data_IF_489209743401
#
_entry.id   IF_489209743401
#
_cell.length_a   1.000
_cell.length_b   1.000
_cell.length_c   1.000
_cell.angle_alpha   90.00
_cell.angle_beta   90.00
_cell.angle_gamma   90.00
#
_symmetry.space_group_name_H-M   'P 1'
#
loop_
_entity.id
_entity.type
_entity.pdbx_description
1 polymer ?
#
# COMPACT_ATOMS: atom_id res chain seq x y z
N UNK A 1 1.48 6.28 -20.49
CA UNK A 1 3.06 6.35 -19.57
C UNK A 1 3.19 7.50 -18.77
N UNK A 2 2.71 7.42 -17.62
CA UNK A 2 3.11 8.80 -16.44
C UNK A 2 4.20 9.38 -17.03
N UNK A 3 4.20 10.70 -17.30
CA UNK A 3 5.55 11.57 -17.02
C UNK A 3 6.36 11.13 -15.42
N UNK A 4 7.18 10.96 -15.09
CA UNK A 4 8.15 10.62 -14.44
C UNK A 4 8.33 12.17 -13.77
N UNK A 5 7.96 12.67 -12.03
CA UNK A 5 8.13 13.29 -11.61
C UNK A 5 9.86 13.65 -11.60
N UNK A 6 10.08 14.61 -11.87
CA UNK A 6 11.81 15.55 -11.91
C UNK A 6 12.25 15.26 -10.53
N UNK A 7 13.31 14.87 -9.62
CA UNK A 7 13.90 15.49 -8.80
C UNK A 7 13.99 16.79 -8.17
N UNK A 8 14.08 17.65 -8.80
CA UNK A 8 13.82 19.44 -9.00
C UNK A 8 12.72 19.98 -8.76
N UNK A 9 11.50 19.02 -9.44
CA UNK A 9 10.54 19.95 -8.97
C UNK A 9 9.42 19.27 -7.67
N UNK A 10 10.21 18.14 -6.75
CA UNK A 10 9.56 17.44 -5.53
C UNK A 10 10.47 18.57 -4.98
N UNK A 11 9.62 18.76 -3.95
CA UNK A 11 9.47 19.61 -1.96
C UNK A 11 9.67 18.73 -0.84
N UNK A 12 10.05 18.47 -0.35
CA UNK A 12 9.72 17.76 1.45
C UNK A 12 8.41 18.65 1.66
N UNK A 13 7.56 17.82 1.95
CA UNK A 13 6.41 17.95 2.40
C UNK A 13 5.06 17.65 1.26
N UNK A 14 5.74 17.29 -0.07
CA UNK A 14 4.81 17.24 -1.05
C UNK A 14 4.09 15.82 -0.94
N UNK A 15 2.85 15.98 -1.20
CA UNK A 15 1.77 14.59 -0.84
C UNK A 15 1.92 13.82 -2.08
N UNK A 16 2.04 12.29 -2.55
CA UNK A 16 1.78 11.56 -3.33
C UNK A 16 0.42 11.51 -3.24
N UNK A 17 0.39 11.19 -5.43
CA UNK A 17 -0.84 11.08 -5.84
C UNK A 17 -1.65 9.96 -4.75
N UNK A 18 -2.91 10.58 -3.96
CA UNK A 18 -3.81 9.90 -3.03
C UNK A 18 -4.58 8.70 -4.06
N UNK A 19 -4.97 7.64 -3.45
CA UNK A 19 -5.35 6.48 -4.07
C UNK A 19 -6.19 5.86 -3.02
N UNK A 20 -7.79 5.61 -3.87
CA UNK A 20 -8.47 5.46 -3.14
C UNK A 20 -9.27 3.57 -3.66
N UNK A 21 -9.57 2.35 -2.97
CA UNK A 21 -9.55 1.21 -3.50
C UNK A 21 -10.68 0.78 -2.86
N UNK A 22 -11.63 0.01 -3.23
CA UNK A 22 -12.85 -0.86 -2.84
C UNK A 22 -14.45 -0.25 -3.22
N UNK A 23 -15.15 -0.73 -2.54
CA UNK A 23 -15.43 -1.70 -1.36
C UNK A 23 -14.48 -2.94 -2.12
N UNK A 24 -14.39 -3.01 -1.46
CA UNK A 24 -12.91 -4.82 -1.64
C UNK A 24 -14.27 -5.59 -1.57
N UNK A 25 -14.47 -6.88 -2.33
CA UNK A 25 -15.13 -8.12 -2.30
C UNK A 25 -14.16 -9.14 -2.66
N UNK A 26 -15.02 -10.38 -1.96
CA UNK A 26 -14.56 -11.69 -1.33
C UNK A 26 -14.31 -11.85 -2.81
N UNK A 27 -14.19 -11.91 -3.94
CA UNK A 27 -13.44 -12.11 -5.00
C UNK A 27 -12.19 -11.51 -5.23
N UNK A 28 -12.09 -10.29 -5.43
CA UNK A 28 -10.96 -9.48 -4.81
C UNK A 28 -9.18 -10.42 -4.50
N UNK A 29 -10.33 -10.61 -2.90
CA UNK A 29 -9.49 -11.69 -1.91
C UNK A 29 -9.26 -12.90 -2.40
N UNK A 30 -10.19 -13.54 -3.18
CA UNK A 30 -9.67 -15.11 -3.78
C UNK A 30 -9.07 -14.79 -4.72
N UNK A 31 -8.57 -13.69 -5.63
CA UNK A 31 -7.90 -13.84 -6.99
C UNK A 31 -6.43 -13.15 -6.16
N UNK A 32 -6.32 -12.61 -5.42
CA UNK A 32 -4.77 -12.12 -5.19
C UNK A 32 -4.34 -13.66 -4.02
N UNK A 33 -5.18 -14.18 -3.29
CA UNK A 33 -4.74 -15.45 -2.99
C UNK A 33 -4.11 -16.50 -4.00
N UNK A 34 -4.75 -16.80 -5.25
CA UNK A 34 -4.44 -17.85 -5.96
C UNK A 34 -3.32 -17.56 -6.75
N UNK A 35 -2.93 -15.93 -6.75
CA UNK A 35 -1.87 -15.02 -7.88
C UNK A 35 -0.44 -15.39 -6.51
N UNK A 36 -1.07 -15.00 -5.15
CA UNK A 36 0.26 -14.88 -4.61
C UNK A 36 0.64 -16.59 -3.66
N UNK A 37 -0.32 -17.74 -4.42
CA UNK A 37 -0.30 -18.88 -3.17
C UNK A 37 -0.55 -18.49 -1.85
N UNK A 38 -1.59 -17.73 -1.52
CA UNK A 38 -1.58 -18.08 0.12
C UNK A 38 -3.08 -18.31 0.23
N UNK A 39 -3.01 -19.59 0.46
CA UNK A 39 -3.91 -20.70 0.73
C UNK A 39 -4.28 -20.45 2.06
N UNK A 40 -3.93 -19.46 2.89
CA UNK A 40 -4.37 -19.49 4.24
C UNK A 40 -5.83 -19.52 4.56
N UNK A 41 -6.62 -20.51 5.08
CA UNK A 41 -7.69 -20.65 5.43
C UNK A 41 -9.07 -18.91 6.31
N UNK A 42 -7.52 -17.86 6.85
CA UNK A 42 -8.51 -16.79 6.74
C UNK A 42 -8.66 -15.87 6.01
N UNK A 43 -8.27 -16.59 4.80
CA UNK A 43 -8.59 -15.48 3.45
C UNK A 43 -9.75 -15.96 3.13
N UNK A 44 -10.42 -17.26 3.40
CA UNK A 44 -11.76 -17.87 2.34
C UNK A 44 -13.03 -18.79 3.10
N UNK A 45 -12.36 -19.14 4.24
CA UNK A 45 -12.66 -20.49 4.75
C UNK A 45 -13.59 -19.80 6.07
N UNK A 46 -14.88 -19.18 5.99
CA UNK A 46 -16.18 -18.66 6.85
C UNK A 46 -16.26 -19.00 7.96
N UNK A 47 -16.36 -20.57 8.22
CA UNK A 47 -16.35 -21.64 9.56
C UNK A 47 -15.32 -21.45 10.47
N UNK A 48 -14.03 -21.18 9.43
CA UNK A 48 -12.75 -21.33 10.39
C UNK A 48 -12.00 -19.36 11.12
N UNK A 49 -12.68 -18.88 10.37
CA UNK A 49 -12.37 -17.45 11.15
C UNK A 49 -13.19 -17.32 12.03
N UNK A 50 -14.28 -17.49 11.71
CA UNK A 50 -15.42 -17.25 13.08
C UNK A 50 -14.89 -18.28 14.19
N UNK A 51 -14.67 -19.60 13.97
CA UNK A 51 -14.20 -20.09 15.25
C UNK A 51 -12.79 -19.50 15.35
N UNK A 52 -12.24 -18.70 14.74
CA UNK A 52 -11.33 -17.99 15.55
C UNK A 52 -11.54 -16.48 16.09
N UNK A 53 -12.46 -16.33 16.07
CA UNK A 53 -13.07 -14.94 16.88
C UNK A 53 -13.51 -13.92 15.99
N UNK A 54 -12.96 -14.05 14.38
CA UNK A 54 -13.46 -12.88 13.75
C UNK A 54 -14.64 -13.05 12.95
N UNK A 55 -15.32 -11.97 12.27
CA UNK A 55 -16.62 -11.68 11.92
C UNK A 55 -16.55 -12.02 10.61
N UNK A 56 -15.20 -11.82 9.77
CA UNK A 56 -15.47 -12.87 8.52
C UNK A 56 -13.84 -12.80 8.35
N UNK A 57 -13.81 -12.94 6.75
CA UNK A 57 -12.61 -12.97 6.11
C UNK A 57 -11.81 -12.21 6.22
N UNK A 58 -10.42 -12.18 5.93
CA UNK A 58 -9.48 -11.07 5.78
C UNK A 58 -8.70 -10.73 4.70
N UNK A 59 -8.71 -10.18 4.13
CA UNK A 59 -7.70 -9.27 3.43
C UNK A 59 -5.90 -9.53 3.78
N UNK A 60 -5.21 -10.31 3.03
CA UNK A 60 -3.78 -10.68 3.18
C UNK A 60 -3.44 -9.14 3.11
N UNK A 61 -2.49 -9.41 4.44
CA UNK A 61 -1.73 -7.95 4.37
C UNK A 61 -0.84 -7.52 3.38
N UNK A 62 -0.29 -8.73 2.42
CA UNK A 62 0.57 -8.03 1.12
C UNK A 62 -0.27 -7.17 0.43
N UNK A 63 -1.71 -7.77 0.40
CA UNK A 63 -2.57 -7.50 -0.75
C UNK A 63 -2.89 -5.78 -0.82
N UNK A 64 -2.94 -5.44 0.65
CA UNK A 64 -2.93 -4.02 0.88
C UNK A 64 -1.66 -3.12 1.11
N UNK A 65 -0.51 -4.11 1.23
CA UNK A 65 0.74 -3.15 0.89
C UNK A 65 1.32 -3.48 -0.35
N UNK A 66 0.76 -3.95 -1.30
CA UNK A 66 0.48 -4.30 -2.83
C UNK A 66 -0.17 -2.97 -3.40
N UNK A 67 -1.62 -2.83 -3.13
CA UNK A 67 -2.29 -1.81 -3.63
C UNK A 67 -1.57 -0.05 -3.20
N UNK A 68 -1.09 -0.31 -1.92
CA UNK A 68 -0.67 1.02 -1.14
C UNK A 68 0.76 1.49 -2.31
N UNK A 69 1.45 0.44 -2.67
CA UNK A 69 2.89 0.68 -3.34
C UNK A 69 2.40 1.41 -4.94
N UNK A 70 1.24 1.21 -5.16
CA UNK A 70 0.96 1.89 -6.45
C UNK A 70 0.68 3.38 -6.55
N UNK A 71 1.07 4.20 -4.90
CA UNK A 71 1.43 5.63 -4.16
C UNK A 71 2.27 5.94 -4.60
N UNK A 72 3.10 4.86 -4.74
CA UNK A 72 4.89 5.15 -4.79
C UNK A 72 5.37 5.35 -6.28
N UNK A 73 4.16 4.13 -6.89
CA UNK A 73 4.91 3.97 -8.43
C UNK A 73 4.34 4.79 -9.25
N UNK A 74 2.95 5.87 -8.85
CA UNK A 74 2.46 6.70 -9.58
C UNK A 74 3.06 7.92 -9.21
N UNK A 75 3.82 8.21 -8.56
CA UNK A 75 4.18 9.29 -8.03
C UNK A 75 6.15 8.94 -8.90
N UNK A 76 6.78 8.21 -8.48
CA UNK A 76 8.63 8.31 -8.98
C UNK A 76 8.20 7.43 -10.03
N UNK A 77 7.39 6.46 -10.14
CA UNK A 77 7.84 5.96 -11.60
C UNK A 77 7.66 4.49 -11.22
N UNK A 78 7.39 3.18 -12.32
CA UNK A 78 7.98 2.23 -12.14
C UNK A 78 9.42 1.87 -12.11
N UNK A 79 9.59 1.18 -11.13
CA UNK A 79 11.10 0.84 -11.19
C UNK A 79 12.17 2.07 -10.70
N UNK A 80 11.28 3.07 -9.88
CA UNK A 80 12.20 3.81 -9.42
C UNK A 80 12.73 3.68 -7.71
N UNK A 81 11.32 2.50 -7.37
CA UNK A 81 11.40 2.32 -6.09
C UNK A 81 12.62 1.70 -5.29
N UNK A 82 13.44 2.18 -4.74
CA UNK A 82 14.75 1.64 -3.85
C UNK A 82 14.34 0.94 -2.52
N UNK A 83 13.65 1.07 -1.68
CA UNK A 83 13.14 0.91 -0.73
C UNK A 83 11.65 0.82 -0.11
N UNK A 84 11.25 0.05 0.08
CA UNK A 84 9.71 -0.15 0.31
C UNK A 84 9.45 -1.15 1.91
N UNK A 85 8.89 -0.25 3.00
CA UNK A 85 8.91 -0.53 4.35
C UNK A 85 7.01 -1.09 5.14
N UNK A 86 6.69 -1.60 5.23
CA UNK A 86 5.39 -1.88 5.63
C UNK A 86 5.35 -2.49 7.52
N UNK A 87 4.40 -1.53 8.06
CA UNK A 87 4.04 -2.38 9.54
C UNK A 87 1.83 -2.37 8.91
N UNK A 88 1.53 -3.74 9.27
CA UNK A 88 0.68 -3.94 9.53
C UNK A 88 -0.38 -2.93 10.71
N UNK A 89 -1.15 -2.73 10.57
CA UNK A 89 -1.67 -2.34 11.96
C UNK A 89 -2.92 -2.48 12.52
N UNK A 90 -4.08 -2.82 11.47
CA UNK A 90 -5.43 -3.74 11.38
C UNK A 90 -5.72 -4.16 10.34
N UNK A 91 -6.53 -4.74 10.55
CA UNK A 91 -7.35 -5.80 9.27
C UNK A 91 -8.07 -5.43 8.27
N UNK A 92 -7.90 -5.33 7.39
CA UNK A 92 -9.35 -4.96 6.02
C UNK A 92 -9.74 -6.31 5.87
N UNK A 93 -11.18 -6.23 5.84
CA UNK A 93 -12.66 -6.85 5.60
C UNK A 93 -12.85 -6.85 4.07
N UNK A 94 -13.79 -7.51 3.60
CA UNK A 94 -14.50 -7.31 2.57
C UNK A 94 -15.66 -6.36 2.65
N UNK A 95 -15.58 -5.56 1.94
CA UNK A 95 -16.56 -4.24 2.07
C UNK A 95 -15.81 -3.01 2.68
N UNK A 96 -14.77 -3.20 2.87
CA UNK A 96 -13.84 -1.90 3.59
C UNK A 96 -13.45 -1.18 1.76
N UNK A 97 -13.42 -0.21 2.28
CA UNK A 97 -12.88 1.08 1.34
C UNK A 97 -11.65 1.68 1.63
N UNK A 98 -9.69 1.53 0.94
CA UNK A 98 -9.32 2.02 1.65
C UNK A 98 -9.04 2.93 0.49
N UNK A 99 -8.28 3.46 1.62
CA UNK A 99 -6.93 4.82 1.06
C UNK A 99 -5.84 5.11 1.57
N UNK A 100 -4.96 5.10 0.34
CA UNK A 100 -3.27 6.13 0.31
C UNK A 100 -3.35 6.47 0.08
N UNK A 101 -2.71 7.86 1.04
CA UNK A 101 -1.81 8.93 1.11
C UNK A 101 -0.44 8.55 1.20
N UNK A 102 0.59 9.76 1.67
CA UNK A 102 2.00 9.94 1.39
C UNK A 102 2.38 11.21 1.55
N UNK A 103 3.41 11.48 1.44
CA UNK A 103 4.18 12.40 1.51
C UNK A 103 5.64 12.65 1.47
N UNK A 104 6.41 13.33 0.93
CA UNK A 104 7.92 13.21 1.06
C UNK A 104 8.35 13.82 2.82
N UNK A 105 9.54 13.03 2.87
CA UNK A 105 10.03 13.87 3.72
C UNK A 105 11.58 14.10 3.92
N UNK A 106 12.22 13.43 2.92
CA UNK A 106 13.55 13.82 2.58
C UNK A 106 13.62 13.79 1.34
N UNK A 107 14.73 14.62 1.02
CA UNK A 107 15.42 14.83 -0.06
C UNK A 107 17.03 14.34 -0.14
N UNK A 108 18.13 13.66 -0.47
CA UNK A 108 19.29 13.48 -0.94
C UNK A 108 19.88 12.87 -1.44
N UNK A 109 21.11 12.52 -1.94
CA UNK A 109 21.91 11.82 -2.51
C UNK A 109 22.39 10.61 -1.81
N UNK A 110 22.64 9.76 -2.84
CA UNK A 110 23.10 8.11 -2.34
C UNK A 110 23.34 7.29 -3.62
N UNK A 111 24.45 6.81 -3.53
CA UNK A 111 25.09 5.88 -4.48
C UNK A 111 24.61 6.36 -6.37
N UNK A 112 25.10 7.61 -5.94
CA UNK A 112 25.05 8.15 -7.34
C UNK A 112 23.52 8.63 -7.73
N UNK A 113 22.49 8.14 -6.81
CA UNK A 113 21.56 8.61 -7.39
C UNK A 113 20.72 9.64 -6.82
N UNK A 114 19.82 10.48 -7.02
CA UNK A 114 18.68 11.91 -6.51
C UNK A 114 17.47 11.13 -5.75
N UNK A 115 17.58 10.98 -4.61
CA UNK A 115 16.68 10.49 -3.78
C UNK A 115 15.57 11.07 -2.76
N UNK A 116 14.81 10.88 -2.86
CA UNK A 116 13.50 10.78 -1.93
C UNK A 116 13.09 9.98 -1.45
N UNK A 117 12.87 10.39 0.13
CA UNK A 117 12.43 9.31 1.00
C UNK A 117 11.07 10.01 1.16
N UNK A 118 10.18 9.53 1.57
CA UNK A 118 8.87 9.26 2.05
C UNK A 118 8.16 8.54 3.16
N UNK A 119 6.79 8.89 3.65
CA UNK A 119 5.70 7.77 4.69
C UNK A 119 4.57 8.12 3.72
N UNK A 120 3.85 6.17 3.99
CA UNK A 120 2.49 5.90 3.28
C UNK A 120 2.10 5.69 5.16
N UNK A 121 0.60 6.11 4.65
CA UNK A 121 -0.82 5.56 5.49
C UNK A 121 -1.97 4.86 4.72
N UNK A 122 -2.26 4.00 5.11
CA UNK A 122 -3.56 3.58 4.55
C UNK A 122 -4.45 3.33 5.42
N UNK A 123 -5.58 3.90 5.09
CA UNK A 123 -7.06 3.97 6.34
C UNK A 123 -8.23 3.58 5.48
N UNK A 124 -9.32 3.21 6.19
CA UNK A 124 -10.16 2.38 5.89
C UNK A 124 -11.31 3.55 5.76
N UNK A 125 -12.47 3.27 5.74
CA UNK A 125 -13.81 4.39 5.47
C UNK A 125 -14.12 5.12 6.77
N UNK A 126 -13.77 4.31 7.92
CA UNK A 126 -13.59 4.76 9.20
C UNK A 126 -12.91 5.60 9.62
N UNK A 127 -11.71 5.88 8.87
CA UNK A 127 -10.35 6.50 9.46
C UNK A 127 -9.86 5.57 10.43
N UNK A 128 -10.05 4.57 10.42
CA UNK A 128 -8.93 3.38 11.22
C UNK A 128 -7.52 3.42 10.17
N UNK A 129 -6.66 3.37 10.80
CA UNK A 129 -5.32 3.12 10.10
C UNK A 129 -5.04 1.17 10.36
N UNK A 130 -5.12 0.94 8.97
CA UNK A 130 -4.39 -0.32 8.43
C UNK A 130 -3.22 -0.68 8.49
N UNK A 131 -2.42 0.25 8.06
CA UNK A 131 -0.96 0.13 7.62
C UNK A 131 0.01 1.48 7.37
N UNK A 132 0.64 1.59 7.86
CA UNK A 132 2.09 2.64 7.87
C UNK A 132 3.24 1.63 6.98
N UNK A 133 3.59 2.83 6.20
CA UNK A 133 5.06 2.63 5.75
C UNK A 133 6.04 3.71 5.41
N UNK A 134 7.19 3.37 5.07
CA UNK A 134 7.97 4.56 4.08
C UNK A 134 8.59 3.73 2.62
N UNK A 135 8.53 4.41 2.13
CA UNK A 135 10.09 4.27 0.88
C UNK A 135 11.13 5.11 0.68
N UNK A 136 11.83 4.83 -0.18
CA UNK A 136 12.99 5.47 -0.87
C UNK A 136 12.58 5.23 -2.74
N UNK A 137 13.20 6.33 -3.21
CA UNK A 137 12.98 6.36 -4.63
C UNK A 137 13.76 7.30 -5.55
N UNK A 138 14.58 6.38 -6.40
CA UNK A 138 15.38 7.32 -6.88
C UNK A 138 14.48 8.26 -7.88
N UNK A 139 14.41 9.47 -8.56
CA UNK A 139 13.95 10.69 -9.35
C UNK A 139 14.84 11.44 -10.30
N UNK A 140 14.80 11.05 -11.47
CA UNK A 140 15.42 11.94 -12.80
C UNK A 140 15.81 13.21 -12.57
#
# INVERSE_FOLDING_TARGET
>A
MTATIGYDSVKVGDELPRLVIGPLTRQDIVQYAGGACDFSPLHYDQPFVEAAGLPTVVAMGMFTAGMASRCITDFAGVGQVRNYKVRFVARIYPGDTIACSGRVTRKFDADGERMVEGELIVTNQKGEVALTGSFRAALG
#
